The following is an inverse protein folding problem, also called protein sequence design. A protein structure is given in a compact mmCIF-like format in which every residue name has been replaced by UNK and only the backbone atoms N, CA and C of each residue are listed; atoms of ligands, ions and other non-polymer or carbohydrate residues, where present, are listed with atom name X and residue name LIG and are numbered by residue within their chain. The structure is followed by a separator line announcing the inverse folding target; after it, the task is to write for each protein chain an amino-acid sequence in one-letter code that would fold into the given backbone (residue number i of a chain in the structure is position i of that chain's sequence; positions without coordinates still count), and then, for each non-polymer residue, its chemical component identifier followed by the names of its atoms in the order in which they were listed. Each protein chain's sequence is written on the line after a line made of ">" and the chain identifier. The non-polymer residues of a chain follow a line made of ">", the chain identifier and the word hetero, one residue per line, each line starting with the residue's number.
data_IF_545820101073
#
_entry.id   IF_545820101073
#
_cell.length_a   1.000
_cell.length_b   1.000
_cell.length_c   1.000
_cell.angle_alpha   90.00
_cell.angle_beta   90.00
_cell.angle_gamma   90.00
#
_symmetry.space_group_name_H-M   'P 1'
#
loop_
_entity.id
_entity.type
_entity.pdbx_description
1 polymer ?
#
# COMPACT_ATOMS: atom_id res chain seq x y z
N UNK A 1 46.80 -11.14 -29.55
CA UNK A 1 48.17 -10.94 -28.58
C UNK A 1 49.11 -9.90 -29.18
N UNK A 2 48.83 -8.59 -28.48
CA UNK A 2 49.67 -7.55 -28.51
C UNK A 2 48.99 -6.89 -26.72
N UNK A 3 49.95 -6.55 -26.25
CA UNK A 3 50.12 -5.54 -25.14
C UNK A 3 50.61 -4.07 -25.44
N UNK A 4 50.08 -3.27 -24.07
CA UNK A 4 50.60 -2.59 -23.71
C UNK A 4 50.16 -0.90 -24.06
N UNK A 5 48.99 -0.41 -23.35
CA UNK A 5 49.65 1.04 -23.36
C UNK A 5 48.85 1.76 -22.10
N UNK A 6 49.90 2.12 -21.02
CA UNK A 6 49.26 2.73 -19.67
C UNK A 6 49.65 3.84 -19.55
N UNK A 7 48.57 4.84 -19.71
CA UNK A 7 49.17 6.32 -19.28
C UNK A 7 47.65 7.51 -18.86
N UNK A 8 47.47 7.04 -17.22
CA UNK A 8 47.81 8.40 -16.50
C UNK A 8 47.69 9.63 -16.82
N UNK A 9 46.62 9.96 -15.65
CA UNK A 9 46.86 11.38 -14.92
C UNK A 9 45.39 12.32 -15.72
N UNK A 10 44.47 12.31 -14.98
CA UNK A 10 44.07 13.78 -14.26
C UNK A 10 43.85 15.28 -14.26
N UNK A 11 42.70 16.20 -14.34
CA UNK A 11 42.52 17.03 -14.27
C UNK A 11 41.07 17.85 -15.24
N UNK A 12 40.19 17.68 -14.26
CA UNK A 12 39.63 19.19 -13.76
C UNK A 12 39.66 20.20 -14.87
N UNK A 13 38.51 20.79 -15.16
CA UNK A 13 38.52 21.59 -16.07
C UNK A 13 37.37 22.62 -15.99
N UNK A 14 36.91 23.25 -15.23
CA UNK A 14 35.37 24.35 -15.09
C UNK A 14 35.38 25.03 -16.38
N UNK A 15 34.29 25.34 -16.67
CA UNK A 15 33.68 26.11 -17.52
C UNK A 15 33.79 27.45 -17.58
N UNK A 16 34.13 28.93 -17.92
CA UNK A 16 34.11 30.20 -17.82
C UNK A 16 32.87 30.56 -17.50
N UNK A 17 32.31 31.21 -16.76
CA UNK A 17 31.18 32.46 -16.85
C UNK A 17 31.71 34.02 -17.06
N UNK A 18 30.59 34.21 -18.45
CA UNK A 18 30.68 35.34 -19.01
C UNK A 18 30.60 37.12 -17.55
N UNK A 19 31.17 37.52 -18.67
CA UNK A 19 31.54 39.20 -17.64
C UNK A 19 29.96 39.98 -18.14
N UNK A 20 29.97 40.74 -16.76
CA UNK A 20 29.55 42.37 -16.81
C UNK A 20 29.53 43.15 -15.96
N UNK A 21 29.24 44.62 -16.33
CA UNK A 21 30.60 45.85 -15.90
C UNK A 21 30.24 46.28 -14.49
N UNK A 22 31.29 47.00 -14.02
CA UNK A 22 31.90 47.92 -13.23
C UNK A 22 30.87 49.40 -13.32
N UNK A 23 30.21 49.91 -12.30
CA UNK A 23 30.05 51.68 -12.22
C UNK A 23 30.33 51.83 -10.79
N UNK A 24 31.26 53.05 -10.86
CA UNK A 24 31.92 53.20 -9.71
C UNK A 24 31.28 53.68 -8.35
N UNK A 25 32.42 53.79 -7.39
CA UNK A 25 32.51 55.16 -6.16
C UNK A 25 31.64 55.64 -5.39
N UNK A 26 31.42 55.48 -4.24
CA UNK A 26 30.21 56.53 -3.55
C UNK A 26 30.97 55.84 -2.02
N UNK A 27 31.44 56.53 -1.45
CA UNK A 27 31.46 57.00 -0.11
C UNK A 27 30.28 56.84 1.33
N UNK A 28 30.02 55.96 2.16
CA UNK A 28 29.61 56.21 2.89
C UNK A 28 28.96 55.05 4.13
N UNK A 29 28.93 54.80 5.10
CA UNK A 29 28.87 53.32 5.88
C UNK A 29 27.40 52.68 6.05
N UNK A 30 27.14 51.63 6.02
CA UNK A 30 26.16 50.79 6.31
C UNK A 30 26.50 49.70 7.36
N UNK A 31 26.19 49.56 8.38
CA UNK A 31 26.05 48.56 9.04
C UNK A 31 25.87 46.99 8.32
N UNK A 32 27.11 46.06 8.78
CA UNK A 32 26.83 44.84 8.27
C UNK A 32 25.46 44.01 8.68
N UNK A 33 24.65 44.24 7.51
CA UNK A 33 23.05 43.72 7.87
C UNK A 33 23.97 41.88 7.11
N UNK A 34 23.52 41.11 8.30
CA UNK A 34 23.80 40.31 8.23
C UNK A 34 22.97 39.11 6.95
N UNK A 35 23.29 38.62 6.66
CA UNK A 35 22.99 38.19 5.54
C UNK A 35 22.09 37.32 5.71
N UNK A 36 20.40 37.33 5.79
CA UNK A 36 19.35 36.78 5.98
C UNK A 36 19.74 35.37 5.37
N UNK A 37 20.18 34.33 5.38
CA UNK A 37 20.04 33.04 4.90
C UNK A 37 18.67 32.55 4.43
N UNK A 38 18.38 32.74 3.25
CA UNK A 38 17.23 32.48 1.98
C UNK A 38 16.87 31.26 2.91
N UNK A 39 15.78 30.78 3.50
CA UNK A 39 15.05 29.65 3.93
C UNK A 39 15.21 28.97 2.33
N UNK A 40 15.86 28.21 2.11
CA UNK A 40 16.01 27.12 1.05
C UNK A 40 14.18 25.83 1.27
N UNK A 41 13.43 26.15 0.68
CA UNK A 41 12.21 25.32 0.94
C UNK A 41 12.88 23.99 1.13
N UNK A 42 12.76 23.35 1.56
CA UNK A 42 12.84 21.43 1.81
C UNK A 42 12.54 21.10 0.45
N UNK A 43 13.82 20.65 -0.12
CA UNK A 43 13.62 20.08 -1.07
C UNK A 43 12.47 19.14 -1.26
N UNK A 44 11.46 19.11 -2.39
CA UNK A 44 10.34 18.43 -2.37
C UNK A 44 10.78 16.88 -2.52
N UNK A 45 10.01 15.90 -1.59
CA UNK A 45 10.37 14.58 -1.23
C UNK A 45 10.09 13.72 -2.11
N UNK A 46 8.79 14.39 -3.20
CA UNK A 46 8.79 13.76 -4.69
C UNK A 46 9.75 13.23 -5.73
N UNK A 47 11.12 15.05 -5.39
CA UNK A 47 12.12 14.65 -5.97
C UNK A 47 13.36 14.09 -5.92
N UNK A 48 13.82 12.95 -5.15
CA UNK A 48 14.07 11.54 -4.69
C UNK A 48 14.00 10.80 -4.98
N UNK A 49 12.61 10.33 -5.47
CA UNK A 49 12.11 9.32 -6.09
C UNK A 49 12.17 9.45 -7.47
N UNK A 50 12.53 10.45 -7.81
CA UNK A 50 12.46 10.54 -9.73
C UNK A 50 13.89 9.86 -10.50
N UNK A 51 14.58 9.31 -9.63
CA UNK A 51 15.59 8.54 -10.41
C UNK A 51 14.82 6.88 -10.78
N UNK A 52 14.07 6.57 -9.96
CA UNK A 52 13.30 5.49 -10.18
C UNK A 52 12.07 4.94 -11.06
N UNK A 53 11.88 5.73 -11.31
CA UNK A 53 10.49 6.10 -12.33
C UNK A 53 10.64 5.26 -13.51
N UNK A 54 12.10 4.63 -14.34
CA UNK A 54 11.99 3.92 -15.55
C UNK A 54 11.27 2.52 -14.84
N UNK A 55 11.94 1.77 -14.25
CA UNK A 55 12.39 0.44 -13.36
C UNK A 55 11.14 0.13 -13.53
N UNK A 56 9.72 0.53 -12.31
CA UNK A 56 8.53 -0.24 -12.51
C UNK A 56 7.51 0.07 -13.04
N UNK A 57 7.79 1.05 -13.78
CA UNK A 57 6.93 1.19 -15.40
C UNK A 57 7.47 0.07 -16.34
N UNK A 58 8.63 -0.20 -16.75
CA UNK A 58 8.95 -1.35 -17.04
C UNK A 58 8.83 -3.14 -16.90
N UNK A 59 9.14 -3.03 -15.33
CA UNK A 59 8.93 -4.00 -15.01
C UNK A 59 7.17 -4.36 -14.71
N UNK A 60 6.79 -3.52 -14.82
CA UNK A 60 4.49 -3.45 -14.47
C UNK A 60 4.08 -3.87 -16.07
N UNK A 61 5.12 -3.33 -17.63
CA UNK A 61 4.58 -3.31 -18.56
C UNK A 61 4.81 -5.00 -19.17
N UNK A 62 6.36 -5.75 -18.44
CA UNK A 62 6.99 -6.96 -18.73
C UNK A 62 5.56 -7.77 -17.93
N UNK A 63 4.83 -7.64 -16.84
CA UNK A 63 3.94 -8.50 -16.12
C UNK A 63 2.78 -8.64 -17.29
N UNK A 64 2.13 -7.20 -17.56
CA UNK A 64 1.26 -7.19 -18.16
C UNK A 64 0.98 -8.22 -19.60
N UNK A 65 2.35 -7.41 -20.40
CA UNK A 65 2.73 -8.59 -21.36
C UNK A 65 2.98 -10.38 -21.45
N UNK A 66 3.32 -10.58 -20.11
CA UNK A 66 3.48 -11.97 -19.82
C UNK A 66 2.09 -12.77 -19.68
N UNK A 67 1.18 -11.63 -18.72
CA UNK A 67 -0.12 -12.43 -18.55
C UNK A 67 -1.44 -11.41 -19.30
N UNK A 68 -1.43 -10.98 -20.09
CA UNK A 68 -2.41 -10.60 -20.68
C UNK A 68 -4.07 -10.94 -20.56
N UNK A 69 -4.18 -11.97 -20.28
CA UNK A 69 -5.23 -12.16 -20.34
C UNK A 69 -6.28 -11.68 -18.51
N UNK A 70 -5.33 -12.09 -17.61
CA UNK A 70 -5.42 -11.86 -15.98
C UNK A 70 -5.37 -10.65 -15.98
N UNK A 71 -3.92 -9.45 -15.96
CA UNK A 71 -3.93 -8.52 -16.07
C UNK A 71 -4.69 -7.59 -16.85
N UNK A 72 -5.59 -6.56 -15.97
CA UNK A 72 -6.61 -5.76 -16.18
C UNK A 72 -5.71 -3.96 -16.81
N UNK A 73 -5.09 -3.78 -15.70
CA UNK A 73 -4.29 -2.88 -15.69
C UNK A 73 -3.37 -2.74 -14.85
N UNK A 74 -2.07 -1.85 -14.47
CA UNK A 74 -1.18 -1.64 -13.21
C UNK A 74 -1.14 -0.17 -13.36
N UNK A 75 -0.88 0.41 -12.17
CA UNK A 75 -0.29 1.49 -11.59
C UNK A 75 0.77 1.61 -10.91
N UNK A 76 1.58 2.60 -11.46
CA UNK A 76 3.17 2.93 -10.82
C UNK A 76 2.55 3.96 -10.07
N UNK A 77 2.92 4.16 -8.32
CA UNK A 77 2.46 5.43 -8.00
C UNK A 77 3.90 5.45 -6.53
N UNK A 78 4.97 6.68 -7.10
CA UNK A 78 6.35 7.13 -6.45
C UNK A 78 6.96 5.18 -6.85
N UNK A 79 7.45 4.42 -5.75
CA UNK A 79 8.05 3.34 -5.93
C UNK A 79 7.35 1.98 -5.64
N UNK A 80 5.81 2.09 -5.83
CA UNK A 80 4.85 1.39 -5.59
C UNK A 80 4.39 0.74 -6.86
N UNK A 81 4.65 -0.60 -7.49
CA UNK A 81 3.27 -1.14 -8.73
C UNK A 81 2.46 -1.99 -7.64
N UNK A 82 1.41 -1.59 -8.23
CA UNK A 82 0.25 -2.09 -8.18
C UNK A 82 -0.42 -2.70 -9.54
N UNK A 83 -0.68 -3.87 -9.50
CA UNK A 83 -1.46 -4.56 -10.39
C UNK A 83 -2.64 -4.73 -9.96
N UNK A 84 -3.51 -4.77 -11.34
CA UNK A 84 -5.07 -4.65 -11.07
C UNK A 84 -5.30 -6.46 -11.73
N UNK A 85 -6.08 -7.32 -10.96
CA UNK A 85 -6.47 -8.63 -11.41
C UNK A 85 -7.93 -8.99 -10.99
N UNK A 86 -8.50 -9.53 -12.12
CA UNK A 86 -9.76 -10.45 -11.98
C UNK A 86 -9.74 -11.73 -11.35
N UNK A 87 -10.52 -11.56 -9.94
CA UNK A 87 -10.63 -12.70 -9.39
C UNK A 87 -10.52 -14.13 -10.06
N UNK A 88 -10.77 -14.54 -11.02
CA UNK A 88 -10.58 -15.48 -11.69
C UNK A 88 -9.43 -15.97 -12.09
N UNK A 89 -8.61 -15.03 -12.21
CA UNK A 89 -7.11 -14.60 -12.59
C UNK A 89 -6.38 -14.85 -11.61
N UNK A 90 -6.75 -15.15 -10.05
CA UNK A 90 -5.56 -14.78 -9.18
C UNK A 90 -4.74 -15.69 -8.77
N UNK A 91 -4.77 -17.39 -8.62
CA UNK A 91 -4.02 -17.69 -8.38
C UNK A 91 -3.15 -17.88 -9.77
N UNK A 92 -3.60 -18.05 -10.72
CA UNK A 92 -2.29 -18.44 -12.25
C UNK A 92 -1.42 -16.58 -11.90
N UNK A 93 -2.05 -15.77 -11.72
CA UNK A 93 -1.12 -14.54 -11.65
C UNK A 93 0.04 -14.84 -10.42
N UNK A 94 -0.64 -14.86 -9.02
CA UNK A 94 0.34 -15.28 -7.55
C UNK A 94 1.22 -16.33 -8.09
N UNK A 95 0.84 -17.49 -8.52
CA UNK A 95 1.52 -18.70 -8.67
C UNK A 95 3.02 -17.96 -9.89
N UNK A 96 2.51 -16.97 -10.90
CA UNK A 96 3.29 -16.95 -11.82
C UNK A 96 4.59 -15.58 -11.08
N UNK A 97 4.07 -14.67 -9.92
CA UNK A 97 4.46 -13.79 -9.12
C UNK A 97 5.42 -14.76 -8.45
N UNK A 98 5.14 -15.81 -7.86
CA UNK A 98 6.04 -16.48 -7.19
C UNK A 98 7.20 -17.08 -7.54
N UNK A 99 7.02 -17.72 -8.60
CA UNK A 99 7.91 -18.74 -9.67
C UNK A 99 8.56 -18.15 -10.53
N UNK A 100 8.42 -17.16 -11.14
CA UNK A 100 8.84 -16.85 -12.46
C UNK A 100 10.23 -16.34 -11.53
N UNK A 101 11.75 -16.07 -12.67
CA UNK A 101 12.71 -16.12 -12.00
C UNK A 101 13.02 -14.40 -12.33
N UNK A 102 12.42 -14.12 -12.61
CA UNK A 102 12.73 -12.33 -12.72
C UNK A 102 11.73 -11.25 -11.52
N UNK A 103 10.64 -12.94 -11.17
CA UNK A 103 9.50 -11.60 -10.23
C UNK A 103 9.39 -12.47 -8.84
N UNK A 104 10.12 -13.87 -8.58
CA UNK A 104 10.06 -14.60 -7.40
C UNK A 104 9.85 -14.16 -5.69
N UNK A 105 8.50 -13.68 -6.05
CA UNK A 105 8.09 -13.23 -4.80
C UNK A 105 7.52 -13.98 -3.77
N UNK A 106 8.28 -14.66 -3.22
CA UNK A 106 8.18 -15.20 -2.13
C UNK A 106 7.94 -15.34 -0.65
N UNK A 107 7.53 -13.98 -0.29
CA UNK A 107 6.63 -13.26 1.48
C UNK A 107 5.57 -13.15 1.01
N UNK A 108 4.54 -13.41 1.27
CA UNK A 108 2.76 -12.69 1.62
C UNK A 108 3.47 -11.95 2.75
N UNK A 109 3.17 -10.35 2.47
CA UNK A 109 3.44 -9.49 3.99
C UNK A 109 2.35 -9.42 4.89
N UNK A 110 1.01 -8.85 3.63
CA UNK A 110 -0.14 -9.06 4.33
C UNK A 110 -0.96 -9.03 3.25
N UNK A 111 -2.57 -9.24 3.60
CA UNK A 111 -3.84 -9.49 3.07
C UNK A 111 -4.91 -9.14 3.30
N UNK A 112 -4.92 -7.79 3.21
CA UNK A 112 -6.22 -6.57 3.32
C UNK A 112 -7.31 -6.47 2.30
N UNK A 113 -8.61 -6.70 3.21
CA UNK A 113 -9.86 -6.10 3.05
C UNK A 113 -9.94 -4.73 2.60
N UNK A 114 -10.63 -3.66 1.85
CA UNK A 114 -10.61 -2.02 1.31
C UNK A 114 -12.19 -2.28 0.86
N UNK A 115 -13.36 -1.56 1.91
CA UNK A 115 -15.36 -1.76 1.48
C UNK A 115 -14.89 -0.18 0.77
N UNK A 116 -15.48 -0.23 -0.52
CA UNK A 116 -15.67 0.92 -1.25
C UNK A 116 -17.53 0.89 -1.82
N UNK A 117 -18.16 1.31 -0.89
CA UNK A 117 -19.82 1.16 -0.92
C UNK A 117 -20.07 1.82 -2.40
N UNK A 118 -19.62 2.61 -2.74
CA UNK A 118 -20.23 3.49 -4.18
C UNK A 118 -19.82 2.82 -5.39
N UNK A 119 -18.91 1.60 -4.92
CA UNK A 119 -18.32 0.59 -6.13
C UNK A 119 -19.88 -1.04 -6.58
N UNK A 120 -19.98 -1.14 -7.62
CA UNK A 120 -20.76 -2.36 -7.85
C UNK A 120 -19.41 -3.55 -7.46
N UNK A 121 -18.73 -3.51 -6.82
CA UNK A 121 -17.72 -4.67 -7.13
C UNK A 121 -17.43 -4.04 -5.58
N UNK A 122 -18.40 -4.26 -4.33
CA UNK A 122 -17.81 -3.73 -2.77
C UNK A 122 -16.57 -3.50 -2.27
N UNK A 123 -15.85 -4.65 -2.00
CA UNK A 123 -14.68 -5.04 -1.53
C UNK A 123 -13.79 -5.27 -2.74
N UNK A 124 -12.68 -4.10 -2.06
CA UNK A 124 -11.19 -4.79 -3.15
C UNK A 124 -10.43 -5.59 -2.16
N UNK A 125 -9.73 -6.86 -2.59
CA UNK A 125 -8.56 -7.75 -1.87
C UNK A 125 -7.73 -7.02 -2.39
N UNK A 126 -6.54 -6.96 -1.43
CA UNK A 126 -4.87 -6.34 -1.32
C UNK A 126 -4.37 -7.21 -1.14
N UNK A 127 -3.17 -7.95 -1.99
CA UNK A 127 -2.20 -8.99 -1.54
C UNK A 127 -0.59 -7.79 -1.52
N UNK A 128 0.23 -7.87 -0.53
CA UNK A 128 0.66 -7.44 -0.46
C UNK A 128 2.02 -8.77 -0.56
N UNK A 129 3.17 -8.20 -1.73
CA UNK A 129 4.32 -9.56 -1.69
C UNK A 129 5.69 -8.65 -1.58
N UNK A 130 6.75 -9.27 -0.76
CA UNK A 130 8.09 -8.95 -0.57
C UNK A 130 8.74 -9.75 -1.79
N UNK A 131 9.91 -9.78 -2.40
CA UNK A 131 11.02 -10.98 -3.23
C UNK A 131 11.89 -10.21 -2.55
N UNK A 132 12.68 -11.36 -1.66
CA UNK A 132 13.67 -10.84 -0.50
C UNK A 132 15.11 -11.00 -1.61
N UNK A 133 14.88 -11.83 -2.78
CA UNK A 133 16.24 -11.77 -3.83
C UNK A 133 16.38 -10.25 -4.12
N UNK A 134 15.22 -9.90 -5.01
CA UNK A 134 15.09 -8.05 -5.27
C UNK A 134 15.28 -7.16 -4.60
N UNK A 135 14.66 -8.03 -3.24
CA UNK A 135 14.70 -6.44 -2.66
C UNK A 135 13.58 -5.35 -2.90
N UNK A 136 12.34 -6.31 -3.23
CA UNK A 136 11.24 -5.47 -4.42
C UNK A 136 9.84 -6.14 -3.49
N UNK A 137 8.98 -4.85 -3.95
CA UNK A 137 7.30 -4.76 -2.85
C UNK A 137 6.46 -4.64 -4.53
N UNK A 138 5.89 -5.33 -4.24
CA UNK A 138 4.46 -5.54 -5.61
C UNK A 138 3.20 -5.53 -4.85
N UNK A 139 2.09 -4.60 -4.66
CA UNK A 139 0.66 -5.08 -4.55
C UNK A 139 -0.21 -5.10 -5.79
N UNK A 140 -1.00 -6.62 -5.77
CA UNK A 140 -1.85 -7.27 -6.57
C UNK A 140 -2.95 -7.21 -5.68
N UNK A 141 -3.97 -6.06 -6.89
CA UNK A 141 -5.07 -6.24 -6.51
C UNK A 141 -6.33 -6.60 -7.23
N UNK A 142 -7.49 -7.46 -6.03
CA UNK A 142 -8.62 -7.92 -6.75
C UNK A 142 -9.56 -7.46 -5.94
N UNK A 143 -10.80 -7.78 -6.72
CA UNK A 143 -12.72 -7.53 -6.58
C UNK A 143 -13.13 -8.27 -5.88
N UNK A 144 -14.20 -8.13 -5.13
CA UNK A 144 -14.93 -8.74 -4.84
C UNK A 144 -16.70 -8.39 -3.85
N UNK A 145 -17.50 -9.38 -4.17
CA UNK A 145 -18.41 -8.73 -4.01
C UNK A 145 -19.18 -9.47 -2.60
N UNK A 146 -20.35 -9.01 -1.79
CA UNK A 146 -20.58 -9.41 -0.74
C UNK A 146 -21.06 -10.97 -0.87
N UNK A 147 -20.92 -11.45 -1.85
CA UNK A 147 -21.47 -13.19 -1.96
C UNK A 147 -20.36 -13.72 -3.04
N UNK A 148 -19.80 -13.33 -3.94
CA UNK A 148 -19.52 -13.63 -4.90
C UNK A 148 -17.91 -14.35 -4.17
N UNK A 149 -17.26 -15.06 -4.18
CA UNK A 149 -16.09 -16.10 -3.91
C UNK A 149 -14.92 -15.56 -4.64
N UNK A 150 -13.89 -15.18 -3.44
CA UNK A 150 -12.07 -14.97 -4.16
C UNK A 150 -11.58 -16.10 -4.21
N UNK A 151 -10.86 -16.88 -5.11
CA UNK A 151 -9.85 -17.77 -4.88
C UNK A 151 -9.06 -17.47 -3.54
N UNK A 152 -8.61 -18.22 -2.54
CA UNK A 152 -7.74 -18.67 -1.58
C UNK A 152 -6.19 -18.70 -2.48
N UNK A 153 -5.81 -17.88 -1.95
CA UNK A 153 -3.97 -17.96 -2.19
C UNK A 153 -2.77 -19.06 -0.97
N UNK A 154 -3.59 -20.07 -0.23
CA UNK A 154 -3.03 -20.47 0.78
C UNK A 154 -1.96 -21.67 0.11
N UNK A 155 -2.97 -22.47 -0.71
CA UNK A 155 -1.93 -23.46 -1.31
C UNK A 155 -0.54 -22.75 -1.69
N UNK A 156 -0.31 -21.98 -2.34
CA UNK A 156 0.75 -20.78 -2.98
C UNK A 156 1.61 -20.69 -1.40
N UNK A 157 0.84 -19.72 -0.85
CA UNK A 157 1.85 -18.73 0.80
C UNK A 157 1.06 -19.40 1.43
N UNK A 158 1.79 -20.71 2.74
CA UNK A 158 0.85 -20.76 3.84
C UNK A 158 0.89 -20.27 4.75
N UNK A 159 1.38 -18.53 4.91
CA UNK A 159 1.72 -17.49 5.60
C UNK A 159 0.01 -16.62 5.33
N UNK A 160 -0.59 -16.93 4.03
CA UNK A 160 -2.19 -16.43 4.18
C UNK A 160 -3.24 -16.73 4.32
N UNK A 161 -2.93 -18.27 4.93
CA UNK A 161 -4.08 -18.41 5.69
C UNK A 161 -4.86 -17.62 7.10
N UNK A 162 -3.49 -17.13 7.90
CA UNK A 162 -4.55 -16.44 8.82
C UNK A 162 -5.38 -14.83 8.35
N UNK A 163 -4.40 -14.21 7.52
CA UNK A 163 -5.42 -12.63 7.08
C UNK A 163 -6.50 -13.14 6.23
N UNK A 164 -6.53 -14.43 5.34
CA UNK A 164 -8.03 -14.67 4.84
C UNK A 164 -8.90 -14.98 5.49
N UNK A 165 -8.54 -15.15 6.92
CA UNK A 165 -9.54 -15.72 8.09
C UNK A 165 -9.87 -14.31 8.29
N UNK A 166 -9.20 -13.20 8.70
CA UNK A 166 -9.35 -11.95 9.11
C UNK A 166 -10.07 -10.98 7.95
N UNK A 167 -9.47 -11.11 6.60
CA UNK A 167 -10.20 -10.63 5.71
C UNK A 167 -11.65 -11.21 5.86
N UNK A 168 -11.78 -12.26 5.99
CA UNK A 168 -13.20 -12.77 6.42
C UNK A 168 -14.00 -12.22 7.13
N UNK A 169 -13.30 -12.34 8.55
CA UNK A 169 -14.18 -11.86 9.60
C UNK A 169 -14.38 -10.53 9.45
N UNK A 170 -13.20 -9.67 9.48
CA UNK A 170 -13.44 -8.10 9.23
C UNK A 170 -14.53 -7.63 8.25
N UNK A 171 -14.65 -7.70 6.82
CA UNK A 171 -14.77 -7.53 5.77
C UNK A 171 -16.50 -8.73 5.68
N UNK A 172 -16.45 -9.91 5.82
CA UNK A 172 -16.89 -11.04 5.38
C UNK A 172 -16.80 -11.94 3.50
N UNK A 173 -15.54 -11.38 3.11
CA UNK A 173 -14.98 -11.78 1.99
C UNK A 173 -14.74 -12.85 2.00
N UNK A 174 -15.52 -13.86 1.38
CA UNK A 174 -15.69 -15.37 1.56
C UNK A 174 -14.26 -15.74 0.24
N UNK A 175 -13.55 -16.65 1.10
CA UNK A 175 -12.31 -17.65 -0.14
C UNK A 175 -12.48 -19.03 -0.13
N UNK A 176 -12.56 -19.05 -1.35
CA UNK A 176 -12.94 -20.27 -2.25
C UNK A 176 -11.60 -21.28 -1.59
N UNK A 177 -11.48 -23.16 -1.61
CA UNK A 177 -10.26 -23.15 -1.28
C UNK A 177 -9.79 -23.15 0.26
N UNK A 178 -10.17 -22.35 0.90
CA UNK A 178 -9.50 -21.90 2.09
C UNK A 178 -9.74 -23.68 2.98
N UNK A 179 -8.60 -23.74 3.86
CA UNK A 179 -8.81 -25.30 5.14
C UNK A 179 -9.22 -25.09 5.83
N UNK A 180 -9.57 -23.74 6.41
CA UNK A 180 -10.35 -23.53 7.82
C UNK A 180 -10.90 -22.13 7.82
N UNK A 181 -12.02 -21.95 7.22
CA UNK A 181 -12.52 -20.24 7.31
C UNK A 181 -13.43 -20.13 8.59
N UNK A 182 -12.57 -19.62 9.31
CA UNK A 182 -13.58 -19.11 10.69
C UNK A 182 -13.24 -17.78 11.16
N UNK A 183 -14.22 -17.04 12.33
CA UNK A 183 -13.69 -16.01 12.84
C UNK A 183 -12.35 -16.23 13.59
N UNK A 184 -11.86 -14.89 14.40
CA UNK A 184 -10.45 -14.98 14.36
C UNK A 184 -10.34 -13.98 15.69
N UNK A 185 -10.38 -12.41 15.12
CA UNK A 185 -10.62 -11.26 15.64
C UNK A 185 -12.03 -11.29 16.99
N UNK A 186 -13.19 -11.32 16.57
CA UNK A 186 -14.21 -11.07 16.91
C UNK A 186 -14.32 -12.20 17.84
N UNK A 187 -15.19 -12.25 19.47
CA UNK A 187 -16.20 -12.58 19.93
C UNK A 187 -16.93 -13.75 18.64
N UNK A 188 -17.05 -15.18 19.99
CA UNK A 188 -17.62 -16.31 19.46
C UNK A 188 -19.06 -16.14 18.38
N UNK A 189 -20.02 -15.18 19.61
CA UNK A 189 -21.09 -14.91 18.93
C UNK A 189 -21.39 -13.70 18.46
N UNK A 190 -20.67 -12.91 17.71
CA UNK A 190 -20.72 -11.68 17.22
C UNK A 190 -21.13 -11.88 16.03
N UNK A 191 -22.33 -11.01 15.78
CA UNK A 191 -23.25 -11.25 14.58
C UNK A 191 -22.58 -9.94 13.98
N UNK A 192 -22.47 -9.81 11.99
CA UNK A 192 -21.66 -8.61 11.20
C UNK A 192 -19.83 -8.73 11.28
N UNK A 193 -19.45 -7.89 11.02
CA UNK A 193 -18.03 -7.45 10.19
C UNK A 193 -17.83 -6.25 10.41
N UNK A 194 -17.08 -6.14 11.68
CA UNK A 194 -16.70 -4.13 12.03
C UNK A 194 -15.91 -3.46 10.81
N UNK A 195 -15.56 -4.14 10.23
CA UNK A 195 -14.63 -3.02 9.36
C UNK A 195 -15.39 -2.51 8.01
N UNK A 196 -16.91 -2.79 7.48
CA UNK A 196 -17.65 -2.39 7.22
C UNK A 196 -17.76 -0.98 7.19
N UNK A 197 -18.26 -0.41 6.29
CA UNK A 197 -18.22 1.17 6.46
C UNK A 197 -19.73 1.62 6.88
N UNK A 198 -20.81 0.48 6.75
CA UNK A 198 -22.19 0.58 7.15
C UNK A 198 -22.33 0.26 8.70
N UNK A 199 -20.90 -0.74 9.19
CA UNK A 199 -21.34 -1.11 10.78
C UNK A 199 -20.99 -0.35 11.77
N UNK A 200 -21.69 0.17 12.59
CA UNK A 200 -21.31 1.34 13.78
C UNK A 200 -20.29 1.27 14.91
N UNK A 201 -19.59 2.33 14.81
CA UNK A 201 -18.19 2.48 15.05
C UNK A 201 -18.31 1.84 16.91
N UNK A 202 -19.34 1.77 17.85
CA UNK A 202 -19.91 1.10 19.24
C UNK A 202 -20.61 -0.21 19.05
N UNK A 203 -20.63 -0.79 17.87
CA UNK A 203 -21.69 -1.82 17.48
C UNK A 203 -22.62 -2.16 18.41
N UNK A 204 -23.46 -2.72 18.29
CA UNK A 204 -24.81 -3.14 18.72
C UNK A 204 -25.34 -3.65 19.80
N UNK A 205 -24.09 -4.31 20.50
CA UNK A 205 -24.55 -4.79 22.01
C UNK A 205 -23.22 -4.23 22.68
N UNK A 206 -23.23 -4.47 23.87
CA UNK A 206 -22.61 -4.32 25.33
C UNK A 206 -22.74 -5.63 26.38
N UNK A 207 -21.90 -5.70 27.22
CA UNK A 207 -21.49 -6.53 28.02
C UNK A 207 -21.66 -6.19 29.58
N UNK A 208 -22.58 -6.91 29.81
CA UNK A 208 -22.37 -6.97 31.78
C UNK A 208 -22.64 -7.77 32.74
N UNK A 209 -22.35 -7.61 33.71
CA UNK A 209 -22.35 -8.48 34.68
C UNK A 209 -23.41 -8.58 35.20
N UNK A 210 -24.22 -10.01 35.08
CA UNK A 210 -25.67 -10.28 35.30
C UNK A 210 -25.77 -10.47 36.88
N UNK A 211 -25.65 -10.44 38.19
CA UNK A 211 -25.69 -11.29 39.62
C UNK A 211 -26.79 -11.93 39.74
N UNK A 212 -27.99 -11.64 39.42
CA UNK A 212 -29.44 -12.52 39.45
C UNK A 212 -28.49 -13.74 38.47
N UNK A 213 -28.56 -13.78 37.44
CA UNK A 213 -27.85 -15.24 36.56
C UNK A 213 -26.97 -15.79 36.80
N UNK A 214 -25.67 -15.01 37.97
CA UNK A 214 -24.22 -15.04 38.10
C UNK A 214 -23.63 -15.43 36.67
N UNK A 215 -23.71 -14.60 35.32
CA UNK A 215 -23.08 -15.04 34.04
C UNK A 215 -22.94 -13.32 33.47
N UNK A 216 -22.23 -13.62 32.72
CA UNK A 216 -21.68 -12.50 31.47
C UNK A 216 -23.48 -12.10 30.46
N UNK A 217 -23.97 -11.16 30.41
CA UNK A 217 -24.69 -11.24 29.67
C UNK A 217 -24.72 -10.42 28.38
N UNK A 218 -24.92 -10.70 27.25
CA UNK A 218 -24.64 -9.36 26.25
C UNK A 218 -26.32 -8.65 26.00
N UNK A 219 -26.56 -7.56 26.07
CA UNK A 219 -27.48 -6.47 26.28
C UNK A 219 -27.94 -5.63 24.84
N UNK A 220 -28.28 -5.30 24.16
CA UNK A 220 -28.62 -3.77 23.49
C UNK A 220 -27.53 -2.62 23.68
N UNK A 221 -27.13 -2.17 22.90
CA UNK A 221 -25.60 -0.87 23.67
C UNK A 221 -26.91 0.31 24.32
N UNK A 222 -26.15 0.97 25.22
CA UNK A 222 -26.56 2.10 25.93
C UNK A 222 -25.23 2.76 26.24
N UNK A 223 -25.22 3.81 25.59
CA UNK A 223 -23.84 4.47 25.90
C UNK A 223 -24.63 5.98 27.13
N UNK A 224 -23.61 5.82 27.96
CA UNK A 224 -24.10 7.18 29.28
C UNK A 224 -23.42 8.43 28.46
N UNK A 225 -22.67 8.34 27.57
CA UNK A 225 -22.62 9.85 26.08
C UNK A 225 -22.40 9.08 24.92
N UNK A 226 -23.12 9.81 24.21
CA UNK A 226 -22.78 9.60 22.96
C UNK A 226 -21.61 9.76 22.06
N UNK A 227 -20.98 9.20 21.08
CA UNK A 227 -19.90 9.67 20.54
C UNK A 227 -20.49 10.67 19.38
N UNK A 228 -19.23 11.55 19.92
CA UNK A 228 -19.35 13.53 18.62
C UNK A 228 -18.55 13.20 17.88
N UNK A 229 -18.92 12.83 17.10
CA UNK A 229 -18.50 13.16 15.23
C UNK A 229 -18.14 14.87 14.64
N UNK A 230 -17.03 15.11 14.77
CA UNK A 230 -16.15 16.38 14.43
C UNK A 230 -16.07 16.47 13.18
N UNK A 231 -16.45 17.23 12.25
CA UNK A 231 -16.55 17.05 10.51
C UNK A 231 -15.18 18.35 10.83
N UNK A 232 -13.81 17.57 10.78
CA UNK A 232 -12.33 18.14 10.25
C UNK A 232 -12.19 18.84 8.30
N UNK A 233 -13.49 18.51 7.77
CA UNK A 233 -12.87 18.96 6.36
C UNK A 233 -13.28 20.63 6.28
N UNK A 234 -11.86 20.72 5.92
CA UNK A 234 -11.60 22.18 5.08
C UNK A 234 -12.87 22.57 3.83
N UNK A 235 -13.56 23.21 4.20
CA UNK A 235 -14.53 23.92 2.57
C UNK A 235 -13.52 23.68 1.30
N UNK A 236 -11.80 23.96 1.21
CA UNK A 236 -11.07 24.52 0.60
C UNK A 236 -10.39 23.51 0.38
#
# INVERSE_FOLDING_TARGET
>A
MTLFSRATLRALVSAPATATPSIGAGFGGRAALASVRRFSSPAQPAASTASAKGGYHEFGKYIAESLPRFVQQFSVYKDELTIYVAPSGLIPVMTFLRDNTNTQFKQVVDVCGVDFPTRANRFEVVYHLLSIRYNTRIRVKTYANEVSPVPSVTPLFAGANWFEREAWDMYGIFFSGHPDLRRILTDYGFEGHPLRKDFPLTGYVEVRYDEEKKRVVAEPLELAQSFRMFEYQSPW
#
